data_IF_004606761846
#
_entry.id   IF_004606761846
#
_cell.length_a   1.000
_cell.length_b   1.000
_cell.length_c   1.000
_cell.angle_alpha   90.00
_cell.angle_beta   90.00
_cell.angle_gamma   90.00
#
_symmetry.space_group_name_H-M   'P 1'
#
loop_
_entity.id
_entity.type
_entity.pdbx_description
1 polymer ?
#
# COMPACT_ATOMS: atom_id res chain seq x y z
N UNK A 1 -17.24 9.21 -9.32
CA UNK A 1 -16.65 10.02 -8.52
C UNK A 1 -17.90 11.00 -8.06
N UNK A 2 -17.89 10.08 -7.08
CA UNK A 2 -19.01 11.15 -6.06
C UNK A 2 -18.30 11.91 -5.64
N UNK A 3 -19.43 13.36 -5.87
CA UNK A 3 -19.17 14.68 -5.82
C UNK A 3 -18.78 14.91 -4.15
N UNK A 4 -17.72 15.51 -3.84
CA UNK A 4 -17.50 16.06 -2.62
C UNK A 4 -18.92 16.92 -2.02
N UNK A 5 -19.80 17.11 -2.96
CA UNK A 5 -21.16 17.71 -1.98
C UNK A 5 -21.73 16.65 -1.66
N UNK A 6 -22.12 15.49 -1.65
CA UNK A 6 -22.66 14.52 -1.13
C UNK A 6 -21.90 13.37 0.35
N UNK A 7 -20.27 13.41 0.17
CA UNK A 7 -19.52 13.22 1.14
C UNK A 7 -18.62 13.99 1.64
N UNK A 8 -18.94 14.73 2.85
CA UNK A 8 -17.73 15.47 3.49
C UNK A 8 -16.79 15.11 3.87
N UNK A 9 -16.40 14.07 3.96
CA UNK A 9 -14.91 13.18 4.36
C UNK A 9 -14.39 13.18 3.38
N UNK A 10 -14.68 13.38 1.92
CA UNK A 10 -14.02 14.05 0.84
C UNK A 10 -12.71 15.16 0.46
N UNK A 11 -11.98 14.76 0.37
CA UNK A 11 -11.41 16.53 0.24
C UNK A 11 -11.55 17.32 -0.68
N UNK A 12 -12.05 18.36 -0.64
CA UNK A 12 -12.08 19.50 -1.93
C UNK A 12 -11.20 19.24 -3.14
N UNK A 13 -10.02 19.28 -2.69
CA UNK A 13 -8.38 19.24 -3.52
C UNK A 13 -8.00 17.55 -3.38
N UNK A 14 -7.95 17.48 -5.12
CA UNK A 14 -6.99 15.85 -5.22
C UNK A 14 -5.58 15.74 -4.79
N UNK A 15 -5.06 16.99 -3.89
CA UNK A 15 -3.39 17.55 -4.01
C UNK A 15 -2.53 16.26 -3.10
N UNK A 16 -3.48 15.39 -2.22
CA UNK A 16 -2.83 14.41 -1.22
C UNK A 16 -2.97 13.47 -2.33
N UNK A 17 -3.62 12.99 -3.20
CA UNK A 17 -3.97 11.95 -4.12
C UNK A 17 -2.67 12.03 -5.22
N UNK A 18 -2.40 13.18 -5.67
CA UNK A 18 -1.48 13.60 -6.46
C UNK A 18 0.11 13.75 -5.71
N UNK A 19 0.06 14.25 -4.53
CA UNK A 19 1.31 13.89 -4.05
C UNK A 19 1.75 12.53 -3.83
N UNK A 20 1.02 11.82 -3.15
CA UNK A 20 1.12 9.96 -2.92
C UNK A 20 1.17 9.52 -4.43
N UNK A 21 0.37 9.69 -5.49
CA UNK A 21 1.07 9.32 -7.03
C UNK A 21 2.58 9.88 -7.52
N UNK A 22 3.12 10.99 -7.50
CA UNK A 22 3.88 11.57 -7.76
C UNK A 22 5.57 11.22 -7.86
N UNK A 23 5.74 10.44 -6.77
CA UNK A 23 7.19 9.59 -6.82
C UNK A 23 7.49 8.54 -8.31
N UNK A 24 5.53 7.92 -8.08
CA UNK A 24 5.90 6.43 -9.25
C UNK A 24 5.99 7.40 -10.71
N UNK A 25 5.14 8.39 -11.08
CA UNK A 25 5.14 9.42 -12.08
C UNK A 25 6.70 9.62 -12.13
N UNK A 26 7.17 9.71 -11.36
CA UNK A 26 8.62 10.09 -11.78
C UNK A 26 9.30 9.14 -12.09
N UNK A 27 9.48 8.09 -11.34
CA UNK A 27 10.34 6.67 -11.00
C UNK A 27 10.34 5.80 -12.61
N UNK A 28 9.02 6.32 -12.88
CA UNK A 28 8.51 5.25 -14.23
C UNK A 28 9.37 6.03 -15.32
N UNK A 29 9.70 7.42 -15.41
CA UNK A 29 10.15 7.86 -16.66
C UNK A 29 11.85 7.66 -16.20
N UNK A 30 12.12 7.10 -15.23
CA UNK A 30 13.56 7.14 -14.88
C UNK A 30 13.55 4.98 -15.27
N UNK A 31 12.48 4.48 -15.03
CA UNK A 31 12.73 2.65 -15.57
C UNK A 31 12.97 2.79 -16.58
N UNK A 32 14.37 2.22 -17.10
CA UNK A 32 14.39 1.29 -18.35
C UNK A 32 13.57 0.59 -19.13
N UNK A 33 12.56 0.02 -18.16
CA UNK A 33 11.68 -1.33 -18.49
C UNK A 33 10.25 -1.26 -18.11
N UNK A 34 9.85 0.13 -17.83
CA UNK A 34 8.45 0.52 -17.30
C UNK A 34 7.14 0.22 -18.43
N UNK A 35 7.48 -0.17 -19.96
CA UNK A 35 6.67 -0.29 -20.98
C UNK A 35 5.92 -1.24 -20.80
N UNK A 36 5.64 -2.38 -20.25
CA UNK A 36 5.06 -3.52 -20.27
C UNK A 36 3.56 -3.30 -19.34
N UNK A 37 3.00 -3.42 -20.16
CA UNK A 37 0.97 -3.96 -18.51
C UNK A 37 1.51 -4.77 -17.50
N UNK A 38 2.22 -5.59 -17.80
CA UNK A 38 2.61 -6.46 -16.52
C UNK A 38 3.09 -5.88 -15.25
N UNK A 39 4.15 -5.18 -16.37
CA UNK A 39 5.30 -4.21 -15.33
C UNK A 39 4.44 -2.94 -14.57
N UNK A 40 3.62 -2.28 -15.56
CA UNK A 40 2.71 -1.38 -14.69
C UNK A 40 1.53 -2.01 -13.37
N UNK A 41 1.48 -3.20 -13.76
CA UNK A 41 0.60 -3.87 -12.87
C UNK A 41 1.25 -4.09 -11.71
N UNK A 42 2.13 -4.78 -11.40
CA UNK A 42 3.00 -5.26 -10.75
C UNK A 42 3.58 -3.75 -9.77
N UNK A 43 3.72 -3.03 -10.62
CA UNK A 43 4.21 -1.53 -9.70
C UNK A 43 3.01 -1.03 -9.02
N UNK A 44 1.75 -0.74 -9.82
CA UNK A 44 0.63 -0.56 -8.87
C UNK A 44 -0.10 -0.98 -8.14
N UNK A 45 0.43 -2.40 -8.07
CA UNK A 45 -0.38 -3.44 -6.57
C UNK A 45 0.67 -3.17 -5.48
N UNK A 46 2.55 -2.81 -5.95
CA UNK A 46 3.59 -2.52 -4.77
C UNK A 46 3.44 -1.03 -4.17
N UNK A 47 2.82 -0.25 -5.44
CA UNK A 47 2.50 1.10 -4.46
C UNK A 47 1.60 0.95 -3.72
N UNK A 48 0.90 0.73 -4.18
CA UNK A 48 -0.96 0.12 -3.40
C UNK A 48 -0.74 -0.32 -2.25
N UNK A 49 0.13 -1.33 -1.76
CA UNK A 49 0.60 -1.87 -0.63
C UNK A 49 1.39 -0.66 0.33
N UNK A 50 2.17 0.03 -0.45
CA UNK A 50 3.44 0.81 0.52
C UNK A 50 2.60 2.17 0.90
N UNK A 51 1.25 2.75 0.36
CA UNK A 51 0.86 3.83 0.60
C UNK A 51 -0.70 3.27 1.38
N UNK A 52 -1.14 2.08 1.36
CA UNK A 52 -1.73 1.43 2.52
C UNK A 52 -1.16 1.73 3.95
N UNK A 53 0.19 0.63 3.79
CA UNK A 53 1.06 0.53 5.55
C UNK A 53 0.90 2.02 6.08
N UNK A 54 1.71 3.07 4.80
CA UNK A 54 2.02 4.62 5.56
C UNK A 54 0.32 4.97 6.05
N UNK A 55 -0.72 5.21 5.32
CA UNK A 55 -1.84 5.30 5.98
C UNK A 55 -2.44 4.61 7.14
N UNK A 56 -1.91 3.35 7.05
CA UNK A 56 -1.76 2.81 8.54
C UNK A 56 -1.02 3.09 9.87
N UNK A 57 0.27 3.74 9.39
CA UNK A 57 1.32 4.46 10.42
C UNK A 57 2.38 3.66 10.74
N UNK A 58 2.42 2.91 9.27
CA UNK A 58 3.68 1.77 9.21
C UNK A 58 4.51 1.85 8.54
N UNK A 59 5.27 1.31 9.41
CA UNK A 59 6.99 1.52 8.21
C UNK A 59 6.78 0.27 7.10
N UNK A 60 6.87 1.35 5.81
CA UNK A 60 6.66 0.49 4.75
C UNK A 60 7.26 -0.70 4.11
N UNK A 61 8.64 -0.23 4.46
CA UNK A 61 9.61 -1.54 4.65
C UNK A 61 9.75 -2.56 5.12
N UNK A 62 9.63 -2.49 6.76
CA UNK A 62 9.11 -3.32 7.28
C UNK A 62 7.70 -4.50 7.26
N UNK A 63 7.02 -3.39 6.63
CA UNK A 63 5.46 -4.52 6.44
C UNK A 63 5.63 -5.12 4.98
N UNK A 64 6.58 -4.51 4.51
CA UNK A 64 6.36 -5.92 2.79
C UNK A 64 7.55 -6.66 3.51
N UNK A 65 8.34 -6.98 4.23
CA UNK A 65 9.18 -7.64 4.65
C UNK A 65 8.90 -8.64 5.53
N UNK A 66 7.97 -7.89 6.09
CA UNK A 66 6.68 -8.53 7.33
C UNK A 66 6.02 -9.82 6.01
N UNK A 67 5.15 -8.92 5.37
CA UNK A 67 4.51 -9.55 4.37
C UNK A 67 4.57 -10.98 3.37
N UNK A 68 6.79 -10.59 2.76
CA UNK A 68 7.34 -11.36 2.04
C UNK A 68 7.46 -12.64 3.29
N UNK A 69 7.55 -12.32 4.36
CA UNK A 69 8.49 -13.66 5.04
C UNK A 69 6.97 -14.31 5.94
N UNK A 70 5.62 -13.49 6.32
CA UNK A 70 4.73 -14.44 6.55
C UNK A 70 3.75 -15.17 5.93
N UNK A 71 3.68 -14.39 4.80
CA UNK A 71 3.08 -15.02 3.40
C UNK A 71 3.10 -16.60 2.99
N UNK A 72 4.17 -16.53 2.93
CA UNK A 72 4.62 -18.31 2.53
C UNK A 72 4.31 -19.32 3.19
N UNK A 73 4.26 -18.86 4.62
CA UNK A 73 3.71 -19.59 5.84
C UNK A 73 2.12 -20.00 5.71
N UNK A 74 1.26 -19.01 5.56
CA UNK A 74 0.50 -18.76 5.74
C UNK A 74 -0.52 -20.30 5.46
N UNK A 75 -1.40 -21.02 5.19
CA UNK A 75 -2.22 -22.19 5.53
C UNK A 75 -2.47 -22.00 4.03
N UNK A 76 -2.82 -22.97 3.49
CA UNK A 76 -2.82 -22.93 1.50
C UNK A 76 -3.69 -22.30 1.42
N UNK A 77 -5.17 -22.54 2.31
CA UNK A 77 -6.14 -21.77 2.61
C UNK A 77 -6.40 -20.47 2.49
N UNK A 78 -5.91 -19.32 1.53
CA UNK A 78 -6.04 -18.12 1.75
C UNK A 78 -7.55 -17.97 1.89
N UNK A 79 -8.02 -17.85 3.14
CA UNK A 79 -9.29 -17.79 3.29
C UNK A 79 -9.23 -16.44 3.73
N UNK A 80 -10.72 -15.69 3.74
CA UNK A 80 -10.31 -14.26 4.18
C UNK A 80 -9.80 -13.97 5.34
N UNK A 81 -9.80 -14.60 6.65
CA UNK A 81 -9.77 -14.83 7.73
C UNK A 81 -8.15 -14.60 8.03
N UNK A 82 -7.36 -15.57 7.70
CA UNK A 82 -5.90 -15.98 7.69
C UNK A 82 -4.94 -14.38 6.74
N UNK A 83 -5.57 -13.88 5.54
CA UNK A 83 -5.76 -12.50 5.00
C UNK A 83 -5.55 -11.46 5.99
N UNK A 84 -6.69 -11.73 6.56
CA UNK A 84 -6.86 -10.66 7.43
C UNK A 84 -5.91 -9.97 8.81
N UNK A 85 -5.05 -11.59 9.25
CA UNK A 85 -4.04 -11.50 10.01
C UNK A 85 -2.89 -10.18 9.64
N UNK A 86 -2.63 -10.82 8.49
CA UNK A 86 -1.27 -10.07 7.92
C UNK A 86 -1.64 -8.35 7.50
N UNK A 87 -3.35 -7.87 7.14
CA UNK A 87 -3.32 -6.92 6.92
C UNK A 87 -2.89 -5.41 7.53
N UNK A 88 -2.65 -4.40 6.77
CA UNK A 88 -2.01 -3.46 7.63
C UNK A 88 -2.58 -2.81 9.13
N UNK A 89 -3.61 -3.12 9.14
CA UNK A 89 -4.94 -3.09 10.20
C UNK A 89 -4.57 -3.80 11.18
N UNK A 90 -4.13 -4.89 11.20
CA UNK A 90 -3.82 -6.03 12.28
C UNK A 90 -2.95 -5.76 13.18
N UNK A 91 -3.12 -6.14 14.71
CA UNK A 91 -2.39 -5.94 15.86
C UNK A 91 -1.35 -6.60 15.23
N UNK A 92 -1.17 -7.97 14.76
CA UNK A 92 -0.11 -8.15 14.28
C UNK A 92 0.99 -7.32 13.72
N UNK A 93 0.25 -7.03 12.22
CA UNK A 93 1.28 -5.85 11.56
C UNK A 93 1.60 -4.83 12.15
N UNK A 94 0.71 -4.22 13.29
CA UNK A 94 1.00 -2.66 13.93
C UNK A 94 2.23 -3.12 14.59
N UNK A 95 2.32 -4.26 15.59
CA UNK A 95 3.44 -4.39 16.65
C UNK A 95 4.98 -4.70 16.48
N UNK A 96 4.80 -5.38 14.48
CA UNK A 96 6.00 -5.81 14.18
C UNK A 96 6.43 -4.46 13.37
N UNK A 97 5.78 -3.77 12.86
CA UNK A 97 5.54 -3.11 11.76
C UNK A 97 5.76 -1.25 12.14
N UNK A 98 5.40 -0.83 13.11
CA UNK A 98 5.27 0.92 13.96
C UNK A 98 6.30 1.25 13.01
N UNK A 99 6.25 2.80 12.49
CA UNK A 99 7.15 3.89 12.13
C UNK A 99 7.34 4.33 13.66
N UNK A 100 8.83 4.32 13.91
CA UNK A 100 9.10 4.74 14.79
C UNK A 100 9.58 6.52 14.63
N UNK A 101 9.32 6.73 13.29
CA UNK A 101 10.09 8.07 13.17
C UNK A 101 9.33 9.49 13.26
N UNK A 102 8.18 9.34 14.15
CA UNK A 102 6.88 10.61 14.02
C UNK A 102 7.20 11.54 15.63
#
# INVERSE_FOLDING_TARGET
MENYLLDGRCSISNNIAKNSIRPFTIGRKNWLFSASTKGAEASAIIYSLIETAKANSLDAYKYIEFLLNTMPHLEKDQSPESISEVMPWSDIAIENCIDKKK
#
